data_IF_466199100996
#
_entry.id   IF_466199100996
#
_cell.length_a   1.000
_cell.length_b   1.000
_cell.length_c   1.000
_cell.angle_alpha   90.00
_cell.angle_beta   90.00
_cell.angle_gamma   90.00
#
_symmetry.space_group_name_H-M   'P 1'
#
loop_
_entity.id
_entity.type
_entity.pdbx_description
1 polymer ?
#
# COMPACT_ATOMS: atom_id res chain seq x y z
N UNK A 1 7.03 -21.98 -2.34
CA UNK A 1 5.98 -21.65 -1.31
C UNK A 1 7.40 -21.64 -0.47
N UNK A 2 7.07 -20.29 0.52
CA UNK A 2 8.15 -19.78 1.64
C UNK A 2 7.73 -20.87 2.57
N UNK A 3 8.44 -21.85 3.32
CA UNK A 3 8.20 -22.71 4.52
C UNK A 3 7.77 -21.68 5.40
N UNK A 4 5.87 -22.17 5.78
CA UNK A 4 5.29 -21.24 6.85
C UNK A 4 6.22 -22.00 8.20
N UNK A 5 5.69 -21.15 9.50
CA UNK A 5 6.22 -21.63 10.99
C UNK A 5 5.31 -20.93 11.71
N UNK A 6 4.42 -21.51 12.04
CA UNK A 6 3.41 -21.87 13.31
C UNK A 6 1.93 -21.27 12.16
N UNK A 7 0.90 -20.55 12.64
CA UNK A 7 -0.53 -21.06 12.12
C UNK A 7 -0.52 -19.92 11.36
N UNK A 8 -0.10 -19.37 10.73
CA UNK A 8 -0.55 -18.70 9.45
C UNK A 8 -0.69 -19.80 8.20
N UNK A 9 -1.46 -19.69 7.21
CA UNK A 9 -1.74 -20.10 6.05
C UNK A 9 -1.38 -19.32 4.86
N UNK A 10 -1.09 -20.02 3.97
CA UNK A 10 -0.92 -19.38 2.38
C UNK A 10 -2.36 -18.56 1.97
N UNK A 11 -3.67 -19.04 2.46
CA UNK A 11 -4.98 -18.17 2.27
C UNK A 11 -4.95 -16.62 3.28
N UNK A 12 -4.27 -16.66 4.07
CA UNK A 12 -4.05 -15.77 4.48
C UNK A 12 -3.38 -14.25 4.10
N UNK A 13 -2.94 -14.41 2.75
CA UNK A 13 -2.17 -13.34 1.95
C UNK A 13 -3.55 -12.68 1.51
N UNK A 14 -4.87 -13.34 1.36
CA UNK A 14 -6.28 -13.04 0.56
C UNK A 14 -6.64 -12.21 1.68
N UNK A 15 -7.83 -11.16 1.65
CA UNK A 15 -8.77 -10.61 2.42
C UNK A 15 -9.72 -11.28 2.80
N UNK A 16 -10.18 -11.10 3.89
CA UNK A 16 -10.79 -12.22 4.82
C UNK A 16 -12.56 -11.79 4.84
N UNK A 17 -13.34 -12.55 5.06
CA UNK A 17 -14.82 -13.09 4.65
C UNK A 17 -15.35 -11.27 5.93
N UNK A 18 -15.93 -10.16 5.24
CA UNK A 18 -16.33 -9.15 6.06
C UNK A 18 -17.23 -9.62 7.41
N UNK A 19 -16.88 -9.33 8.71
CA UNK A 19 -17.39 -9.62 9.73
C UNK A 19 -18.19 -8.22 10.04
N UNK A 20 -19.03 -8.64 11.13
CA UNK A 20 -20.56 -7.48 11.32
C UNK A 20 -19.99 -6.53 12.40
N UNK A 21 -18.63 -6.46 12.46
CA UNK A 21 -18.05 -5.13 13.08
C UNK A 21 -18.15 -3.72 12.72
N UNK A 22 -19.10 -2.97 12.75
CA UNK A 22 -19.00 -1.59 12.16
C UNK A 22 -17.60 -0.68 11.65
N UNK A 23 -16.67 -1.34 12.75
CA UNK A 23 -15.52 -0.71 12.41
C UNK A 23 -14.43 -1.30 11.84
N UNK A 24 -14.99 -2.46 11.12
CA UNK A 24 -14.03 -3.53 10.47
C UNK A 24 -13.04 -2.90 9.95
N UNK A 25 -11.68 -3.12 10.05
CA UNK A 25 -10.60 -2.68 9.24
C UNK A 25 -9.15 -4.12 9.30
N UNK A 26 -9.26 -4.14 7.67
CA UNK A 26 -8.48 -4.86 7.12
C UNK A 26 -7.32 -4.84 6.46
N UNK A 27 -6.14 -4.08 6.32
CA UNK A 27 -5.00 -3.68 6.19
C UNK A 27 -4.00 -4.46 5.59
N UNK A 28 -3.17 -4.18 4.41
CA UNK A 28 -2.01 -4.74 4.19
C UNK A 28 -0.71 -3.65 3.76
N UNK A 29 0.52 -3.83 4.17
CA UNK A 29 1.69 -2.64 3.70
C UNK A 29 2.60 -3.17 3.21
N UNK A 30 2.74 -2.95 2.33
CA UNK A 30 4.62 -3.42 1.23
C UNK A 30 5.36 -2.26 1.32
N UNK A 31 6.87 -2.87 2.22
CA UNK A 31 7.92 -1.58 1.96
C UNK A 31 8.82 -2.62 0.75
N UNK A 32 9.67 -1.43 0.05
CA UNK A 32 10.58 -1.71 -1.13
C UNK A 32 11.56 -0.76 -1.25
N UNK A 33 12.49 -0.90 -1.98
CA UNK A 33 13.57 -0.20 -2.01
C UNK A 33 13.91 -0.85 -3.20
N UNK A 34 14.16 0.25 -4.45
CA UNK A 34 14.74 -0.53 -6.05
C UNK A 34 16.31 0.35 -5.51
N UNK A 35 16.92 -0.75 -5.85
CA UNK A 35 18.54 -0.26 -5.91
C UNK A 35 18.90 0.41 -6.88
N UNK A 36 18.46 0.32 -8.24
CA UNK A 36 18.57 0.93 -9.37
C UNK A 36 18.60 2.15 -9.31
N UNK A 37 17.26 2.93 -8.57
CA UNK A 37 16.91 4.07 -8.83
C UNK A 37 17.12 4.90 -7.63
N UNK A 38 17.72 3.85 -6.56
CA UNK A 38 18.00 4.39 -5.33
C UNK A 38 17.06 5.27 -4.64
N UNK A 39 15.44 4.33 -4.62
CA UNK A 39 14.26 4.82 -4.38
C UNK A 39 14.31 3.80 -3.05
N UNK A 40 13.29 4.42 -1.92
CA UNK A 40 12.76 3.59 -1.23
C UNK A 40 11.55 4.06 -0.87
N UNK A 41 9.88 3.19 -0.57
CA UNK A 41 8.77 3.85 -0.27
C UNK A 41 8.00 2.41 0.57
N UNK A 42 6.62 2.94 0.63
CA UNK A 42 6.25 1.46 0.92
C UNK A 42 4.46 1.96 0.27
N UNK A 43 3.37 1.02 0.15
CA UNK A 43 2.02 1.19 -0.04
C UNK A 43 1.34 0.42 0.73
N UNK A 44 0.06 0.65 1.61
CA UNK A 44 -0.47 0.54 1.98
C UNK A 44 -1.95 0.77 1.85
N UNK A 45 -3.03 -0.21 1.92
CA UNK A 45 -4.35 0.14 2.07
C UNK A 45 -4.89 -1.01 3.13
N UNK A 46 -5.92 0.17 3.42
CA UNK A 46 -7.09 -0.96 4.80
C UNK A 46 -8.30 -0.41 4.14
N UNK A 47 -9.09 -1.86 4.10
CA UNK A 47 -10.42 -1.69 3.88
C UNK A 47 -11.33 -1.80 5.02
N UNK A 48 -11.90 -0.45 4.94
CA UNK A 48 -13.20 -0.58 6.08
C UNK A 48 -14.59 -0.23 5.25
N UNK A 49 -14.66 -1.89 5.18
CA UNK A 49 -15.49 -2.34 4.16
C UNK A 49 -17.10 -1.67 4.98
N UNK A 50 -17.78 -2.06 5.98
CA UNK A 50 -18.77 -1.58 6.80
C UNK A 50 -18.78 -0.29 6.78
N UNK A 51 -17.84 0.50 6.81
CA UNK A 51 -17.58 2.27 6.57
C UNK A 51 -17.74 2.52 5.24
N UNK A 52 -17.86 1.52 4.57
CA UNK A 52 -17.94 2.33 3.18
C UNK A 52 -16.70 2.63 2.23
N UNK A 53 -15.89 2.85 2.66
CA UNK A 53 -14.09 3.29 2.32
C UNK A 53 -13.18 2.47 2.50
N UNK A 54 -12.01 2.37 1.75
CA UNK A 54 -10.45 1.79 2.03
C UNK A 54 -9.59 3.20 3.10
N UNK A 55 -8.71 3.10 3.37
CA UNK A 55 -7.49 4.07 3.51
C UNK A 55 -6.31 3.52 2.91
N UNK A 56 -6.02 4.49 1.68
CA UNK A 56 -4.44 3.88 0.52
C UNK A 56 -3.37 5.08 0.68
N UNK A 57 -2.55 4.45 1.09
CA UNK A 57 -1.17 5.62 1.21
C UNK A 57 -0.32 5.02 -0.10
N UNK A 58 0.56 5.84 -0.46
CA UNK A 58 1.70 5.62 -1.16
C UNK A 58 2.60 6.51 -0.49
N UNK A 59 3.90 6.27 -0.02
CA UNK A 59 5.14 7.18 -0.50
C UNK A 59 6.32 6.42 -1.29
N UNK A 60 6.96 7.59 -1.67
CA UNK A 60 8.10 7.03 -2.58
C UNK A 60 9.23 7.94 -1.99
N UNK A 61 10.34 7.61 -1.72
CA UNK A 61 12.08 8.69 -0.81
C UNK A 61 12.45 8.47 -2.30
N UNK A 62 12.80 10.19 -2.69
CA UNK A 62 13.75 9.98 -3.73
C UNK A 62 15.34 10.52 -3.24
N UNK A 63 15.88 9.77 -3.90
CA UNK A 63 17.90 10.22 -3.22
C UNK A 63 17.93 11.29 -2.92
N UNK A 64 17.00 12.44 -3.91
CA UNK A 64 17.73 13.92 -3.88
C UNK A 64 16.96 14.45 -2.57
N UNK A 65 16.11 13.75 -1.59
CA UNK A 65 15.65 14.50 -0.25
C UNK A 65 14.48 14.62 -0.44
N UNK A 66 13.85 14.61 -1.97
CA UNK A 66 12.30 14.81 -1.86
C UNK A 66 11.74 13.34 -2.08
N UNK A 67 10.05 13.72 -2.13
CA UNK A 67 9.19 12.71 -1.75
C UNK A 67 8.00 12.48 -2.26
N UNK A 68 7.64 11.16 -2.40
CA UNK A 68 6.02 11.35 -3.13
C UNK A 68 5.01 10.64 -2.50
N UNK A 69 3.78 11.72 -1.97
CA UNK A 69 2.99 10.80 -0.81
C UNK A 69 1.48 10.91 -1.25
N UNK A 70 1.07 10.19 -1.14
CA UNK A 70 -0.61 10.27 -1.49
C UNK A 70 -1.55 10.03 0.22
N UNK A 71 -2.38 10.12 0.36
CA UNK A 71 -3.88 9.67 1.14
C UNK A 71 -4.45 9.69 0.44
N UNK A 72 -5.60 8.65 0.76
CA UNK A 72 -6.79 8.75 0.31
C UNK A 72 -7.33 8.19 0.83
N UNK A 73 -9.10 8.46 0.90
CA UNK A 73 -10.44 7.86 1.18
C UNK A 73 -11.01 7.27 0.37
N UNK A 74 -10.80 6.53 -1.10
CA UNK A 74 -11.56 5.64 -1.94
C UNK A 74 -13.02 5.31 -1.51
N UNK A 75 -13.90 5.15 -1.54
CA UNK A 75 -15.59 4.34 -1.81
C UNK A 75 -14.80 3.05 -2.26
N UNK A 76 -15.58 2.13 -1.13
CA UNK A 76 -15.49 0.26 -1.70
C UNK A 76 -16.59 0.12 -0.81
N UNK A 77 -17.53 -1.25 -1.60
CA UNK A 77 -18.73 -1.52 -0.71
C UNK A 77 -18.43 -2.73 -0.38
N UNK A 78 -17.02 -4.00 -0.44
CA UNK A 78 -16.94 -5.04 -0.05
C UNK A 78 -15.27 -4.96 0.33
N UNK A 79 -14.81 -6.47 1.07
CA UNK A 79 -13.88 -6.84 1.65
C UNK A 79 -13.11 -7.86 0.57
N UNK A 80 -13.49 -8.12 -1.19
CA UNK A 80 -13.19 -9.30 -1.68
C UNK A 80 -11.21 -8.81 -1.87
N UNK A 81 -10.89 -7.45 -2.20
CA UNK A 81 -10.29 -7.71 -2.92
C UNK A 81 -9.09 -6.38 -2.27
N UNK A 82 -7.46 -6.16 -2.55
CA UNK A 82 -7.02 -4.91 -1.73
C UNK A 82 -6.71 -4.26 -3.48
N UNK A 83 -7.76 -3.49 -3.95
CA UNK A 83 -8.36 -3.01 -5.12
C UNK A 83 -8.95 -1.09 -5.00
N UNK A 84 -8.39 -0.48 -4.47
CA UNK A 84 -8.68 1.07 -4.12
C UNK A 84 -7.70 1.90 -4.29
N UNK A 85 -8.08 3.15 -4.83
CA UNK A 85 -7.72 4.32 -5.20
C UNK A 85 -6.08 4.33 -6.29
N UNK A 86 -6.43 3.51 -6.80
CA UNK A 86 -5.19 3.57 -7.91
C UNK A 86 -4.09 2.33 -7.42
N UNK A 87 -3.87 1.85 -6.23
CA UNK A 87 -3.35 1.19 -5.23
C UNK A 87 -3.92 -0.23 -5.52
N UNK A 88 -3.63 -1.09 -6.21
CA UNK A 88 -3.32 -2.69 -6.38
C UNK A 88 -2.74 -3.73 -5.76
N UNK A 89 -3.09 -4.98 -4.77
CA UNK A 89 -2.18 -5.85 -4.36
C UNK A 89 -2.47 -7.33 -4.39
N UNK A 90 -1.85 -7.54 -5.78
CA UNK A 90 -2.09 -8.97 -6.50
C UNK A 90 -1.47 -10.35 -5.94
N UNK A 91 -2.26 -11.08 -4.97
CA UNK A 91 -2.19 -12.42 -4.72
C UNK A 91 -1.71 -13.13 -6.06
N UNK A 92 -0.31 -13.37 -6.76
CA UNK A 92 -0.18 -13.90 -7.99
C UNK A 92 0.18 -15.63 -7.10
N UNK A 93 1.09 -16.07 -6.38
CA UNK A 93 1.06 -17.34 -5.47
C UNK A 93 0.89 -16.98 -3.95
N UNK A 94 -0.06 -17.31 -3.32
CA UNK A 94 0.03 -17.23 -1.63
C UNK A 94 1.29 -17.61 -0.84
N UNK A 95 1.70 -16.89 -0.06
CA UNK A 95 2.78 -17.27 1.00
C UNK A 95 4.19 -17.43 -0.34
N UNK A 96 4.44 -16.74 -0.98
CA UNK A 96 5.28 -16.77 -2.50
C UNK A 96 5.87 -15.78 -3.03
N UNK A 97 4.54 -15.04 -3.84
CA UNK A 97 4.81 -14.03 -4.86
C UNK A 97 3.45 -12.82 -5.04
N UNK A 98 3.95 -12.04 -4.44
CA UNK A 98 3.16 -10.96 -4.41
C UNK A 98 3.35 -9.38 -5.30
N UNK A 99 1.95 -9.23 -6.20
CA UNK A 99 2.78 -7.77 -7.07
C UNK A 99 1.82 -6.87 -6.26
N UNK A 100 2.85 -5.42 -6.19
CA UNK A 100 2.18 -4.17 -5.74
C UNK A 100 2.08 -3.30 -7.35
N UNK A 101 0.56 -2.51 -7.64
CA UNK A 101 0.83 -2.29 -8.83
C UNK A 101 -0.02 -0.75 -8.43
N UNK A 102 0.90 0.09 -7.83
CA UNK A 102 -0.23 1.69 -8.32
C UNK A 102 -0.10 2.16 -9.59
N UNK A 103 -0.73 3.33 -10.07
CA UNK A 103 -0.78 4.60 -10.72
C UNK A 103 -1.91 5.16 -10.34
N UNK A 104 -0.97 6.86 -10.04
CA UNK A 104 -2.24 7.70 -9.11
C UNK A 104 -0.99 9.41 -9.55
N UNK A 105 -1.57 9.96 -9.33
CA UNK A 105 -1.00 11.50 -8.93
C UNK A 105 -0.93 11.94 -7.36
N UNK A 106 0.37 11.20 -6.97
CA UNK A 106 1.12 11.30 -5.64
C UNK A 106 1.17 13.00 -5.68
N UNK A 107 1.23 13.45 -4.33
CA UNK A 107 1.95 14.64 -4.26
C UNK A 107 3.49 15.15 -3.91
N UNK A 108 4.17 15.61 -4.74
CA UNK A 108 5.38 15.54 -5.18
C UNK A 108 6.34 16.76 -3.90
N UNK A 109 6.30 16.15 -2.79
CA UNK A 109 7.58 17.23 -2.02
C UNK A 109 8.91 17.33 -2.02
N UNK A 110 9.66 18.53 -2.73
CA UNK A 110 10.25 18.88 -3.08
C UNK A 110 11.41 18.64 -1.71
N UNK A 111 10.60 19.21 -0.58
CA UNK A 111 10.95 19.34 0.99
C UNK A 111 9.63 18.68 1.75
N UNK A 112 10.11 17.31 2.05
CA UNK A 112 8.84 16.10 3.03
C UNK A 112 8.49 16.70 3.94
N UNK A 113 9.63 17.96 4.74
CA UNK A 113 9.36 18.30 6.00
C UNK A 113 7.85 19.45 5.97
N UNK A 114 7.47 19.54 4.47
CA UNK A 114 6.44 20.54 4.66
C UNK A 114 4.97 19.61 5.09
N UNK A 115 5.34 18.28 5.62
CA UNK A 115 4.07 17.63 5.87
C UNK A 115 3.74 17.71 7.27
N UNK A 116 4.75 18.36 7.89
CA UNK A 116 4.04 18.94 9.00
C UNK A 116 3.18 20.13 9.44
N UNK A 117 2.32 20.44 8.13
CA UNK A 117 0.97 21.33 8.28
C UNK A 117 0.44 20.25 6.77
N UNK A 118 -0.36 19.20 6.86
CA UNK A 118 -0.83 18.36 5.80
C UNK A 118 -1.98 19.75 4.91
N UNK A 119 -2.48 20.24 6.00
CA UNK A 119 -3.64 21.03 5.18
C UNK A 119 -2.45 22.31 4.12
N UNK A 120 -1.52 22.80 4.37
CA UNK A 120 -0.93 23.54 3.20
C UNK A 120 0.03 22.49 2.52
N UNK A 121 0.76 21.49 3.13
CA UNK A 121 1.69 20.33 1.79
C UNK A 121 0.87 20.20 0.89
N UNK A 122 -0.84 19.75 0.91
CA UNK A 122 -1.44 19.49 0.11
C UNK A 122 -1.70 20.34 -0.89
N UNK A 123 -2.08 21.81 -0.69
CA UNK A 123 -2.74 23.03 -1.25
C UNK A 123 -1.19 23.57 -2.32
N UNK A 124 0.13 23.60 -1.47
CA UNK A 124 1.66 23.79 -1.82
C UNK A 124 2.16 23.42 -3.02
N UNK A 125 2.66 22.13 -2.62
CA UNK A 125 2.68 20.79 -3.23
C UNK A 125 2.24 20.73 -4.83
N UNK A 126 2.70 20.56 -6.01
CA UNK A 126 2.37 19.84 -7.08
C UNK A 126 2.14 18.38 -6.94
N UNK A 127 1.04 17.63 -7.54
CA UNK A 127 0.93 16.47 -7.73
C UNK A 127 1.60 16.08 -9.03
N UNK A 128 2.53 14.95 -9.47
CA UNK A 128 2.86 14.34 -10.09
C UNK A 128 2.52 13.14 -10.71
N UNK A 129 2.38 12.60 -11.85
CA UNK A 129 1.77 10.88 -12.19
C UNK A 129 3.67 10.01 -11.17
N UNK A 130 2.64 8.81 -10.82
CA UNK A 130 3.89 8.08 -10.56
C UNK A 130 3.34 6.49 -10.83
N UNK A 131 4.07 5.66 -11.36
CA UNK A 131 3.74 4.27 -11.53
C UNK A 131 4.34 3.22 -10.63
N UNK A 132 3.87 2.52 -9.89
CA UNK A 132 5.00 1.50 -9.08
C UNK A 132 4.31 0.07 -9.53
N UNK A 133 5.16 -0.57 -9.74
CA UNK A 133 4.88 -2.20 -10.67
C UNK A 133 6.00 -3.14 -10.36
N UNK A 134 5.61 -3.57 -8.81
CA UNK A 134 7.00 -4.62 -8.09
C UNK A 134 6.79 -5.50 -8.00
N UNK A 135 7.18 -6.65 -8.25
CA UNK A 135 6.87 -7.66 -7.92
C UNK A 135 7.76 -8.45 -6.77
N UNK A 136 7.36 -8.87 -5.58
CA UNK A 136 8.09 -9.59 -4.21
C UNK A 136 7.96 -11.05 -4.09
N UNK A 137 8.95 -11.43 -3.74
CA UNK A 137 9.23 -12.78 -3.79
C UNK A 137 10.10 -13.14 -2.34
N UNK A 138 9.08 -14.37 -1.90
CA UNK A 138 9.34 -14.68 -0.43
C UNK A 138 10.95 -15.12 -0.57
N UNK A 139 11.57 -14.56 0.38
CA UNK A 139 13.42 -15.27 0.13
C UNK A 139 13.46 -15.72 1.43
N UNK A 140 12.64 -16.31 2.40
CA UNK A 140 12.67 -16.66 4.01
C UNK A 140 11.50 -17.52 4.67
N UNK A 141 11.43 -18.02 5.34
CA UNK A 141 9.72 -18.55 5.80
C UNK A 141 9.53 -17.07 6.32
N UNK A 142 7.87 -18.00 6.67
CA UNK A 142 6.88 -16.77 6.48
C UNK A 142 6.65 -17.24 8.15
N UNK A 143 6.24 -16.12 9.64
CA UNK A 143 6.35 -16.33 10.59
C UNK A 143 4.90 -15.60 11.08
N UNK A 144 4.07 -16.66 11.50
CA UNK A 144 2.28 -15.81 12.58
C UNK A 144 2.23 -17.21 12.85
#
# INVERSE_FOLDING_TARGET
MAKIIGNIRPEDDYTHELGPEPNFNESVYFNFFDRQQNRGGFVRIGNRANEGYAEVTVIVWNPDGSAYFNYAKPDISDNKSWNAGGLLIDVQEPGERIRTLYTGQPLFMARPMDMQDPGKAFKSNPRKPVTINLVHSAVGPLYG
#
